data_IF_479005757268
#
_entry.id   IF_479005757268
#
_cell.length_a   1.000
_cell.length_b   1.000
_cell.length_c   1.000
_cell.angle_alpha   90.00
_cell.angle_beta   90.00
_cell.angle_gamma   90.00
#
_symmetry.space_group_name_H-M   'P 1'
#
loop_
_entity.id
_entity.type
_entity.pdbx_description
1 polymer ?
#
# COMPACT_ATOMS: atom_id res chain seq x y z
N UNK A 1 -19.48 8.48 -3.48
CA UNK A 1 -18.24 8.03 -4.31
C UNK A 1 -17.31 8.57 -2.87
N UNK A 2 -17.36 9.62 -2.22
CA UNK A 2 -16.38 9.31 -0.85
C UNK A 2 -17.10 8.79 -0.19
N UNK A 3 -18.31 8.05 -0.13
CA UNK A 3 -18.53 7.31 0.74
C UNK A 3 -17.92 5.71 0.61
N UNK A 4 -18.05 5.15 -0.64
CA UNK A 4 -17.20 3.99 -1.26
C UNK A 4 -15.77 4.06 -0.62
N UNK A 5 -14.83 5.16 -0.85
CA UNK A 5 -13.69 4.99 -0.75
C UNK A 5 -13.63 5.03 1.00
N UNK A 6 -14.29 5.59 1.77
CA UNK A 6 -13.72 5.68 3.47
C UNK A 6 -14.37 4.20 3.67
N UNK A 7 -15.68 3.39 2.86
CA UNK A 7 -15.83 2.28 3.70
C UNK A 7 -14.30 1.54 2.82
N UNK A 8 -13.92 1.66 1.48
CA UNK A 8 -12.79 0.93 1.65
C UNK A 8 -12.08 0.77 2.58
N UNK A 9 -11.40 1.91 2.83
CA UNK A 9 -10.04 2.23 3.60
C UNK A 9 -10.43 1.76 4.71
N UNK A 10 -11.55 1.94 5.49
CA UNK A 10 -11.73 0.62 6.64
C UNK A 10 -12.01 -0.05 7.04
N UNK A 11 -12.44 -1.08 5.60
CA UNK A 11 -11.64 -2.46 4.89
C UNK A 11 -10.66 -2.95 5.26
N UNK A 12 -9.69 -2.07 4.88
CA UNK A 12 -8.46 -1.98 4.85
C UNK A 12 -7.89 -1.94 5.74
N UNK A 13 -8.24 -1.30 6.91
CA UNK A 13 -7.61 -0.93 8.40
C UNK A 13 -8.08 -2.21 9.07
N UNK A 14 -9.76 -2.64 8.82
CA UNK A 14 -10.05 -3.52 9.79
C UNK A 14 -9.57 -5.25 9.71
N UNK A 15 -8.69 -5.22 8.57
CA UNK A 15 -7.80 -6.81 8.20
C UNK A 15 -6.75 -6.68 8.38
N UNK A 16 -5.87 -5.69 9.39
CA UNK A 16 -4.69 -5.44 9.70
C UNK A 16 -4.73 -6.14 10.76
N UNK A 17 -3.24 -6.61 10.97
CA UNK A 17 -2.57 -7.51 11.99
C UNK A 17 -1.51 -6.72 12.75
N UNK A 18 -1.24 -7.50 14.02
CA UNK A 18 -0.60 -6.29 14.97
C UNK A 18 0.83 -7.85 15.16
N UNK A 19 1.97 -7.55 14.82
CA UNK A 19 2.83 -8.96 15.37
C UNK A 19 3.15 -8.75 16.69
N UNK A 20 3.89 -9.79 17.28
CA UNK A 20 4.64 -9.66 18.21
C UNK A 20 5.68 -8.65 19.08
N UNK A 21 6.06 -7.16 17.86
CA UNK A 21 7.09 -6.35 18.16
C UNK A 21 6.08 -5.42 18.11
N UNK A 22 4.85 -5.15 17.70
CA UNK A 22 4.10 -4.43 17.78
C UNK A 22 3.53 -3.75 16.32
N UNK A 23 4.49 -3.94 15.25
CA UNK A 23 4.24 -3.73 13.91
C UNK A 23 2.93 -4.25 12.78
N UNK A 24 2.16 -3.15 12.36
CA UNK A 24 1.32 -3.41 11.55
C UNK A 24 1.99 -4.48 10.57
N UNK A 25 0.77 -5.63 10.08
CA UNK A 25 0.78 -6.33 8.62
C UNK A 25 -0.40 -6.84 7.97
N UNK A 26 -0.44 -7.07 6.91
CA UNK A 26 -1.85 -7.51 6.25
C UNK A 26 -1.49 -9.27 5.80
N UNK A 27 -2.44 -10.03 5.80
CA UNK A 27 -2.43 -11.50 5.38
C UNK A 27 -2.42 -11.16 3.42
N UNK A 28 -1.89 -11.55 2.49
CA UNK A 28 -2.28 -11.40 1.06
C UNK A 28 -3.28 -12.35 0.86
N UNK A 29 -3.80 -13.02 1.37
CA UNK A 29 -4.85 -14.06 1.27
C UNK A 29 -5.92 -13.14 1.86
N UNK A 30 -5.60 -12.44 2.64
CA UNK A 30 -7.30 -11.65 3.26
C UNK A 30 -7.29 -10.49 2.07
N UNK A 31 -5.74 -9.61 2.14
CA UNK A 31 -6.32 -8.90 1.28
C UNK A 31 -6.37 -8.73 -0.11
N UNK A 32 -6.48 -10.28 -0.93
CA UNK A 32 -6.77 -10.73 -2.00
C UNK A 32 -8.33 -10.73 -1.79
N UNK A 33 -8.65 -11.18 -0.76
CA UNK A 33 -10.73 -10.84 -0.46
C UNK A 33 -11.02 -9.37 -0.97
N UNK A 34 -10.25 -8.80 0.15
CA UNK A 34 -10.74 -7.48 0.55
C UNK A 34 -10.72 -6.96 -1.32
N UNK A 35 -9.69 -6.90 -2.20
CA UNK A 35 -9.49 -6.43 -3.32
C UNK A 35 -10.50 -7.43 -4.21
N UNK A 36 -11.29 -7.96 -4.03
CA UNK A 36 -11.78 -8.97 -4.94
C UNK A 36 -11.89 -10.00 -5.95
N UNK A 37 -10.27 -10.27 -5.27
CA UNK A 37 -9.29 -11.82 -6.41
C UNK A 37 -9.93 -13.15 -6.14
N UNK A 38 -11.06 -13.85 -6.66
CA UNK A 38 -11.72 -14.36 -6.48
C UNK A 38 -10.26 -15.94 -6.43
N UNK A 39 -9.66 -15.56 -7.52
CA UNK A 39 -8.28 -16.98 -7.72
C UNK A 39 -6.86 -16.44 -7.39
N UNK A 40 -6.59 -17.25 -6.20
CA UNK A 40 -5.31 -16.89 -5.15
C UNK A 40 -3.80 -16.79 -6.73
N UNK A 41 -4.16 -17.68 -7.59
CA UNK A 41 -3.16 -17.71 -8.88
C UNK A 41 -3.05 -16.37 -9.30
N UNK A 42 -4.17 -15.45 -9.60
CA UNK A 42 -4.31 -14.54 -10.61
C UNK A 42 -3.74 -13.52 -8.91
N UNK A 43 -4.17 -13.18 -8.13
CA UNK A 43 -3.64 -12.13 -7.11
C UNK A 43 -2.09 -12.07 -6.99
N UNK A 44 -1.45 -14.16 -6.69
CA UNK A 44 -0.24 -13.86 -7.18
C UNK A 44 0.80 -12.97 -7.49
N UNK A 45 -0.14 -13.22 -8.94
CA UNK A 45 0.89 -12.61 -9.79
C UNK A 45 1.11 -10.83 -10.12
N UNK A 46 -0.28 -10.30 -9.22
CA UNK A 46 -0.17 -8.94 -8.72
C UNK A 46 1.18 -8.63 -7.83
N UNK A 47 1.59 -9.71 -6.81
CA UNK A 47 2.43 -9.76 -5.57
C UNK A 47 3.50 -9.50 -5.97
N UNK A 48 3.86 -10.62 -7.32
CA UNK A 48 5.11 -10.41 -8.08
C UNK A 48 5.63 -9.61 -8.54
N UNK A 49 4.70 -9.05 -9.71
CA UNK A 49 4.66 -7.66 -10.22
C UNK A 49 5.33 -6.32 -8.95
N UNK A 50 4.61 -6.65 -8.18
CA UNK A 50 4.62 -5.26 -7.31
C UNK A 50 6.53 -5.35 -6.33
N UNK A 51 6.38 -6.74 -6.25
CA UNK A 51 7.93 -7.20 -5.86
C UNK A 51 8.79 -6.55 -6.56
N UNK A 52 8.68 -6.93 -8.31
CA UNK A 52 9.64 -6.41 -9.06
C UNK A 52 9.75 -4.70 -8.93
N UNK A 53 8.61 -4.01 -8.90
CA UNK A 53 8.40 -3.01 -8.79
C UNK A 53 9.51 -2.45 -7.51
N UNK A 54 9.22 -2.95 -6.56
CA UNK A 54 9.80 -2.60 -5.08
C UNK A 54 11.42 -2.90 -5.45
N UNK A 55 11.59 -3.93 -6.03
CA UNK A 55 13.46 -4.52 -6.09
C UNK A 55 13.86 -3.27 -7.01
N UNK A 56 13.57 -3.31 -8.30
CA UNK A 56 13.47 -2.12 -9.28
C UNK A 56 13.90 -0.67 -8.36
N UNK A 57 12.48 -0.46 -7.57
CA UNK A 57 13.11 1.07 -7.24
C UNK A 57 14.08 0.84 -5.95
N UNK A 58 14.85 0.45 -5.57
CA UNK A 58 15.90 -0.09 -4.66
C UNK A 58 15.67 -0.01 -3.52
N UNK A 59 14.25 -0.73 -3.10
CA UNK A 59 13.92 -1.18 -1.87
C UNK A 59 14.41 -2.84 -1.37
N UNK A 60 14.49 -3.79 -0.54
CA UNK A 60 14.26 -4.38 0.03
C UNK A 60 13.28 -5.07 -0.21
N UNK A 61 13.20 -6.16 -0.85
CA UNK A 61 11.44 -6.91 -1.04
C UNK A 61 11.50 -7.72 -0.02
N UNK A 62 12.50 -8.04 0.89
CA UNK A 62 11.76 -9.17 1.63
C UNK A 62 11.31 -8.21 3.51
N UNK A 63 11.92 -7.05 3.40
CA UNK A 63 11.24 -6.07 4.40
C UNK A 63 9.80 -5.68 4.21
N UNK A 64 9.27 -5.61 3.12
CA UNK A 64 7.71 -5.39 2.71
C UNK A 64 6.75 -6.78 2.46
N UNK A 65 7.27 -8.05 1.86
CA UNK A 65 6.98 -8.92 1.50
C UNK A 65 7.47 -10.37 2.04
N UNK A 66 6.71 -10.30 2.96
CA UNK A 66 7.25 -11.87 3.61
C UNK A 66 6.65 -13.35 3.28
N UNK A 67 7.17 -13.66 2.14
CA UNK A 67 6.38 -15.27 2.62
C UNK A 67 6.51 -16.08 3.53
N UNK A 68 5.36 -16.32 3.83
CA UNK A 68 5.05 -17.11 5.04
C UNK A 68 4.13 -18.64 4.81
N UNK A 69 4.38 -19.65 5.31
CA UNK A 69 3.38 -20.95 4.91
C UNK A 69 2.74 -21.20 6.18
N UNK A 70 1.39 -21.51 5.94
CA UNK A 70 0.17 -21.37 7.18
C UNK A 70 -0.35 -22.92 7.00
N UNK A 71 -0.45 -23.17 8.47
CA UNK A 71 -0.76 -24.48 8.10
C UNK A 71 -2.68 -24.38 8.36
N UNK A 72 -3.03 -24.98 7.24
CA UNK A 72 -4.44 -25.29 7.65
C UNK A 72 -5.12 -26.95 7.56
N UNK A 73 -6.01 -26.48 8.91
CA UNK A 73 -6.63 -28.05 8.77
C UNK A 73 -7.45 -28.52 7.90
N UNK A 74 -7.50 -29.18 6.80
CA UNK A 74 -8.34 -29.35 6.08
C UNK A 74 -8.94 -31.16 6.83
N UNK A 75 -10.12 -31.47 7.11
CA UNK A 75 -10.18 -32.75 7.79
C UNK A 75 -9.46 -33.72 8.79
N UNK A 76 -9.05 -34.49 8.60
CA UNK A 76 -7.68 -35.39 8.93
C UNK A 76 -6.41 -35.14 8.31
N UNK A 77 -6.14 -34.08 7.65
CA UNK A 77 -5.04 -34.16 7.65
C UNK A 77 -4.75 -32.18 7.53
N UNK A 78 -3.20 -32.06 7.53
CA UNK A 78 -3.00 -30.81 7.48
C UNK A 78 -2.20 -30.36 6.51
N UNK A 79 -2.90 -29.17 5.64
CA UNK A 79 -2.44 -28.68 4.63
C UNK A 79 -1.45 -27.20 4.62
N UNK A 80 -0.20 -27.43 4.36
CA UNK A 80 0.42 -26.12 3.86
C UNK A 80 -0.11 -24.84 3.06
N UNK A 81 -0.45 -23.66 3.51
CA UNK A 81 -0.71 -22.68 2.44
C UNK A 81 0.07 -21.38 2.75
N UNK A 82 0.29 -21.16 1.40
CA UNK A 82 1.28 -20.18 1.30
C UNK A 82 0.67 -18.93 1.32
N UNK A 83 1.07 -17.94 2.11
CA UNK A 83 0.89 -16.69 2.30
C UNK A 83 1.85 -15.57 1.97
N UNK A 84 1.51 -14.44 2.73
CA UNK A 84 2.45 -13.29 2.28
C UNK A 84 1.93 -12.81 3.89
N UNK A 85 3.00 -12.30 4.38
CA UNK A 85 2.90 -11.40 5.31
C UNK A 85 3.34 -9.52 4.87
N UNK A 86 2.51 -8.53 4.45
CA UNK A 86 2.78 -7.43 3.73
C UNK A 86 2.45 -5.98 4.96
N UNK A 87 3.71 -5.27 4.85
CA UNK A 87 3.40 -3.40 5.12
C UNK A 87 2.80 -2.72 4.43
N UNK A 88 1.86 -1.88 4.96
CA UNK A 88 1.44 -1.27 4.47
C UNK A 88 1.87 -0.66 2.90
N UNK A 89 3.29 0.02 2.74
CA UNK A 89 3.23 -0.13 1.44
C UNK A 89 3.71 -0.95 0.59
N UNK A 90 3.83 -2.21 1.08
CA UNK A 90 3.25 -3.52 -0.10
C UNK A 90 2.23 -3.29 -0.78
N UNK A 91 1.00 -3.25 0.39
CA UNK A 91 -0.40 -3.31 -0.07
C UNK A 91 -0.38 -1.94 -1.24
N UNK A 92 0.18 -1.27 -0.78
CA UNK A 92 -0.01 -0.02 -1.56
C UNK A 92 0.40 0.02 -2.90
N UNK A 93 1.26 -0.75 -3.55
CA UNK A 93 2.26 -1.28 -4.35
C UNK A 93 1.40 -2.37 -5.20
N UNK A 94 0.90 -3.27 -4.26
CA UNK A 94 0.01 -3.79 -5.26
C UNK A 94 -1.56 -3.36 -5.70
N UNK A 95 -2.05 -2.64 -5.11
CA UNK A 95 -3.07 -2.00 -5.94
C UNK A 95 -2.63 -1.16 -6.81
N UNK A 96 -1.53 -0.22 -7.07
CA UNK A 96 -0.88 0.23 -8.03
C UNK A 96 -0.67 -1.26 -9.17
N UNK A 97 -0.59 -2.03 -8.91
CA UNK A 97 0.06 -3.37 -10.18
C UNK A 97 -1.51 -3.76 -10.27
N UNK A 98 -2.63 -3.66 -10.07
CA UNK A 98 -3.93 -4.48 -10.01
C UNK A 98 -4.38 -4.18 -11.26
N UNK A 99 -5.46 -4.71 -11.26
CA UNK A 99 -6.44 -4.73 -12.42
C UNK A 99 -7.22 -4.13 -12.44
N UNK A 100 -6.88 -2.31 -13.25
CA UNK A 100 -7.73 -1.38 -12.83
C UNK A 100 -9.40 -1.75 -13.40
N UNK A 101 -9.93 -2.67 -14.00
CA UNK A 101 -11.22 -3.35 -14.16
C UNK A 101 -11.70 -3.89 -12.83
N UNK A 102 -11.11 -4.57 -12.12
CA UNK A 102 -11.85 -4.20 -10.71
C UNK A 102 -12.78 -2.80 -9.82
N UNK A 103 -13.21 -2.47 -9.72
CA UNK A 103 -14.01 -1.23 -9.15
C UNK A 103 -13.40 -0.65 -7.89
N UNK A 104 -12.48 -1.69 -6.75
CA UNK A 104 -11.82 -1.77 -5.64
C UNK A 104 -10.58 -1.27 -6.39
N UNK A 105 -9.86 -2.09 -7.08
CA UNK A 105 -8.57 -1.55 -7.59
C UNK A 105 -8.72 -0.19 -8.32
N UNK A 106 -9.44 0.05 -9.10
CA UNK A 106 -9.70 1.54 -10.17
C UNK A 106 -9.90 2.49 -9.06
N UNK A 107 -10.58 2.51 -7.80
CA UNK A 107 -10.77 3.64 -6.56
C UNK A 107 -9.34 3.52 -5.90
N UNK A 108 -8.74 2.73 -5.65
CA UNK A 108 -7.23 2.72 -4.88
C UNK A 108 -6.39 3.31 -5.84
N UNK A 109 -6.16 2.78 -6.77
CA UNK A 109 -5.47 3.74 -7.76
C UNK A 109 -5.53 5.16 -8.39
N UNK A 110 -6.74 5.75 -8.31
CA UNK A 110 -7.23 7.04 -8.44
C UNK A 110 -7.37 7.27 -6.78
N UNK A 111 -7.42 7.37 -5.82
CA UNK A 111 -7.46 7.49 -4.75
C UNK A 111 -5.66 8.14 -4.40
N UNK A 112 -4.65 6.58 -4.52
CA UNK A 112 -3.05 7.52 -4.50
C UNK A 112 -2.78 8.39 -5.66
N UNK A 113 -3.33 8.38 -6.84
CA UNK A 113 -3.08 9.99 -7.29
C UNK A 113 -3.44 10.63 -7.05
N UNK A 114 -4.38 10.91 -6.29
CA UNK A 114 -5.60 12.40 -5.59
C UNK A 114 -4.78 12.33 -4.54
N UNK A 115 -4.30 11.39 -3.85
CA UNK A 115 -3.31 11.74 -2.60
C UNK A 115 -1.97 12.29 -3.23
N UNK A 116 -0.99 12.03 -3.73
CA UNK A 116 0.02 12.59 -4.30
C UNK A 116 0.04 13.59 -5.06
N UNK A 117 -0.55 14.35 -5.49
CA UNK A 117 -1.07 15.20 -5.96
C UNK A 117 -1.14 16.03 -4.88
N UNK A 118 -2.20 16.22 -4.03
CA UNK A 118 -2.56 16.84 -3.22
C UNK A 118 -1.07 17.07 -2.33
N UNK A 119 -0.09 16.13 -2.08
CA UNK A 119 1.15 16.00 -1.78
C UNK A 119 2.11 16.63 -2.18
N UNK A 120 1.78 16.81 -3.28
CA UNK A 120 3.02 17.34 -4.18
C UNK A 120 2.51 19.18 -3.68
N UNK A 121 1.44 19.08 -3.78
CA UNK A 121 0.78 20.69 -4.19
C UNK A 121 1.40 21.50 -2.84
N UNK A 122 1.23 20.57 -1.66
CA UNK A 122 1.64 21.03 -0.17
C UNK A 122 2.67 21.83 -0.23
N UNK A 123 3.57 20.27 -0.98
CA UNK A 123 5.27 20.71 -0.66
C UNK A 123 5.38 21.85 -1.58
N UNK A 124 4.97 22.27 -2.64
CA UNK A 124 5.32 22.94 -3.50
C UNK A 124 5.10 24.06 -2.85
N UNK A 125 3.92 24.35 -2.45
CA UNK A 125 3.16 25.74 -1.13
C UNK A 125 4.50 26.24 -0.22
N UNK A 126 4.60 24.99 0.56
CA UNK A 126 5.41 25.12 1.84
C UNK A 126 6.84 25.26 1.31
N UNK A 127 7.42 25.08 0.13
CA UNK A 127 9.00 25.86 -0.75
C UNK A 127 8.53 27.03 -0.87
N UNK A 128 7.50 27.62 -1.91
CA UNK A 128 7.03 28.58 -2.01
C UNK A 128 7.14 29.70 -0.76
N UNK A 129 6.86 29.34 0.11
CA UNK A 129 6.80 30.17 1.75
C UNK A 129 7.74 30.30 2.28
N UNK A 130 9.13 29.03 2.36
CA UNK A 130 10.17 29.03 2.65
C UNK A 130 10.87 30.11 1.95
N UNK A 131 10.78 30.12 0.63
CA UNK A 131 11.46 31.22 -0.70
C UNK A 131 11.09 32.30 -0.45
N UNK A 132 10.07 32.54 0.06
CA UNK A 132 9.45 34.14 0.50
C UNK A 132 10.16 34.79 1.60
N UNK A 133 10.37 34.05 2.65
CA UNK A 133 10.52 34.11 3.86
C UNK A 133 12.57 34.56 4.22
N UNK A 134 12.40 33.72 3.54
CA UNK A 134 14.27 33.71 3.22
C UNK A 134 14.44 35.33 2.26
N UNK A 135 13.89 36.00 1.17
CA UNK A 135 13.52 37.09 0.33
C UNK A 135 13.37 37.84 1.29
N UNK A 136 13.18 37.61 2.22
CA UNK A 136 12.16 38.86 3.33
C UNK A 136 13.33 38.96 4.10
N UNK A 137 13.84 38.18 5.06
CA UNK A 137 15.26 38.00 5.63
C UNK A 137 16.47 38.53 4.96
N UNK A 138 16.59 38.17 4.11
CA UNK A 138 17.61 38.64 3.15
C UNK A 138 18.01 40.60 2.95
N UNK A 139 16.12 40.85 2.53
CA UNK A 139 16.00 41.98 2.40
C UNK A 139 16.07 43.14 3.78
N UNK A 140 16.36 42.29 4.33
CA UNK A 140 16.25 42.86 5.57
C UNK A 140 17.75 43.18 6.28
N UNK A 141 18.31 41.78 6.20
CA UNK A 141 19.91 42.05 6.58
C UNK A 141 20.32 43.08 5.63
N UNK A 142 20.26 43.79 4.58
CA UNK A 142 20.83 44.48 3.27
C UNK A 142 20.69 45.87 3.90
N UNK A 143 20.28 46.08 4.43
CA UNK A 143 19.73 47.26 4.90
C UNK A 143 20.46 48.17 6.25
#
# INVERSE_FOLDING_TARGET
MSDLKAIEYKRFEDIKHINENGSEYWSARELAFALDYVQWRNFEKVIKRAMIACENSGHNVLDDFAEVSKIVEAGATHKSTKDYELSRYACYLIVQNGDPRKEVIALGQTYFAIQTYRQEVADHFNELDEDNRSFLYNSKCKE
#
